data_IF_699288743484
#
_entry.id   IF_699288743484
#
_cell.length_a   1.000
_cell.length_b   1.000
_cell.length_c   1.000
_cell.angle_alpha   90.00
_cell.angle_beta   90.00
_cell.angle_gamma   90.00
#
_symmetry.space_group_name_H-M   'P 1'
#
loop_
_entity.id
_entity.type
_entity.pdbx_description
1 polymer ?
#
# COMPACT_ATOMS: atom_id res chain seq x y z
N UNK A 1 -1.84 -12.30 2.77
CA UNK A 1 -1.66 -10.87 1.98
C UNK A 1 -0.29 -11.30 1.39
N UNK A 2 0.70 -11.98 1.19
CA UNK A 2 1.88 -12.43 0.32
C UNK A 2 1.41 -13.07 -0.40
N UNK A 3 0.22 -14.06 -0.71
CA UNK A 3 -0.16 -14.61 -1.97
C UNK A 3 -0.38 -13.59 -3.00
N UNK A 4 -1.67 -12.59 -2.37
CA UNK A 4 -1.96 -11.87 -3.26
C UNK A 4 -0.92 -11.23 -4.04
N UNK A 5 -0.26 -10.54 -3.47
CA UNK A 5 0.52 -9.64 -4.31
C UNK A 5 1.60 -10.62 -5.13
N UNK A 6 2.17 -11.58 -4.89
CA UNK A 6 2.60 -12.88 -5.75
C UNK A 6 1.85 -12.78 -7.01
N UNK A 7 0.44 -13.11 -6.97
CA UNK A 7 -0.64 -13.76 -7.78
C UNK A 7 -0.34 -11.97 -8.75
N UNK A 8 -0.46 -10.88 -7.95
CA UNK A 8 -0.34 -9.66 -8.71
C UNK A 8 0.31 -9.30 -9.54
N UNK A 9 1.91 -9.64 -8.69
CA UNK A 9 3.05 -9.28 -9.92
C UNK A 9 2.71 -10.47 -11.14
N UNK A 10 2.91 -12.12 -11.11
CA UNK A 10 2.88 -12.73 -12.08
C UNK A 10 1.54 -12.14 -12.79
N UNK A 11 0.47 -11.81 -12.94
CA UNK A 11 -0.60 -11.78 -14.10
C UNK A 11 -0.21 -10.40 -14.58
N UNK A 12 0.05 -9.03 -13.62
CA UNK A 12 0.80 -7.99 -14.56
C UNK A 12 1.70 -8.14 -15.31
N UNK A 13 3.08 -8.84 -14.83
CA UNK A 13 3.72 -9.07 -15.39
C UNK A 13 3.66 -9.66 -16.75
N UNK A 14 3.59 -10.58 -16.42
CA UNK A 14 2.63 -11.59 -17.41
C UNK A 14 1.95 -11.57 -18.80
N UNK A 15 1.12 -10.70 -18.33
CA UNK A 15 0.20 -9.61 -19.00
C UNK A 15 1.03 -8.47 -19.97
N UNK A 16 1.86 -8.06 -19.93
CA UNK A 16 2.57 -7.39 -20.60
C UNK A 16 4.04 -7.65 -20.85
N UNK A 17 4.30 -9.82 -21.19
CA UNK A 17 5.00 -9.62 -21.65
C UNK A 17 6.39 -10.05 -21.03
N UNK A 18 6.03 -9.97 -19.49
CA UNK A 18 7.60 -10.26 -18.62
C UNK A 18 7.35 -11.51 -18.20
N UNK A 19 8.83 -12.80 -18.07
CA UNK A 19 8.80 -13.28 -17.23
C UNK A 19 8.86 -12.82 -15.74
N UNK A 20 8.34 -13.89 -15.07
CA UNK A 20 8.12 -13.46 -13.91
C UNK A 20 8.86 -14.39 -12.65
N UNK A 21 10.17 -14.79 -11.99
CA UNK A 21 10.42 -15.17 -11.02
C UNK A 21 11.36 -14.58 -10.07
N UNK A 22 11.18 -15.50 -8.86
CA UNK A 22 11.14 -14.98 -7.31
C UNK A 22 12.30 -15.73 -6.67
N UNK A 23 12.84 -14.57 -5.84
CA UNK A 23 13.86 -15.18 -5.09
C UNK A 23 13.64 -15.41 -3.40
N UNK A 24 14.15 -16.22 -3.01
CA UNK A 24 13.44 -16.57 -1.38
C UNK A 24 14.65 -16.84 -0.74
N UNK A 25 14.49 -16.05 0.31
CA UNK A 25 15.87 -16.04 1.17
C UNK A 25 15.04 -16.66 2.70
N UNK A 26 15.75 -17.39 3.16
CA UNK A 26 15.20 -17.76 4.78
C UNK A 26 13.55 -18.34 4.95
N UNK A 27 13.13 -18.76 3.54
CA UNK A 27 11.60 -18.55 3.61
C UNK A 27 10.42 -17.30 3.33
N UNK A 28 11.33 -16.34 3.02
CA UNK A 28 10.62 -15.02 2.86
C UNK A 28 11.11 -14.47 1.57
N UNK A 29 9.87 -13.64 0.87
CA UNK A 29 10.53 -13.51 -0.43
C UNK A 29 11.31 -11.84 -0.20
N UNK A 30 11.68 -11.67 -1.12
CA UNK A 30 12.89 -11.26 -0.88
C UNK A 30 13.07 -10.08 -2.25
N UNK A 31 13.23 -10.82 -3.60
CA UNK A 31 13.08 -10.24 -5.17
C UNK A 31 12.43 -10.50 -5.85
N UNK A 32 11.99 -10.13 -6.48
CA UNK A 32 11.09 -10.69 -7.84
C UNK A 32 11.81 -9.87 -9.51
N UNK A 33 12.03 -10.85 -9.61
CA UNK A 33 12.97 -10.90 -11.26
C UNK A 33 11.96 -10.80 -12.00
N UNK A 34 12.11 -9.86 -12.98
CA UNK A 34 11.08 -9.44 -14.51
C UNK A 34 12.41 -9.53 -15.56
N UNK A 35 11.93 -10.44 -16.24
CA UNK A 35 12.85 -10.77 -17.32
C UNK A 35 11.99 -10.88 -18.73
N UNK A 36 12.90 -10.39 -19.89
CA UNK A 36 12.58 -10.11 -21.24
C UNK A 36 13.15 -10.18 -22.04
N UNK A 37 13.22 -10.33 -23.72
CA UNK A 37 14.03 -10.13 -24.36
C UNK A 37 13.05 -8.42 -24.71
N UNK A 38 14.84 -7.63 -24.83
CA UNK A 38 14.01 -6.24 -25.68
C UNK A 38 13.58 -6.68 -27.14
N UNK A 39 12.89 -5.59 -27.88
CA UNK A 39 11.96 -5.36 -28.96
C UNK A 39 13.18 -5.90 -30.12
N UNK A 40 14.64 -5.72 -30.03
CA UNK A 40 15.60 -5.91 -30.74
C UNK A 40 16.33 -7.26 -30.37
N UNK A 41 15.60 -8.21 -29.47
CA UNK A 41 16.03 -9.36 -28.80
C UNK A 41 17.67 -9.56 -28.10
N UNK A 42 18.00 -8.23 -27.52
CA UNK A 42 18.58 -8.05 -26.52
C UNK A 42 18.00 -8.71 -24.94
N UNK A 43 18.68 -9.18 -24.26
CA UNK A 43 18.07 -10.28 -23.05
C UNK A 43 18.38 -9.08 -21.78
N UNK A 44 16.98 -8.76 -21.56
CA UNK A 44 16.99 -8.08 -20.56
C UNK A 44 16.13 -8.15 -19.19
N UNK A 45 16.99 -7.80 -17.99
CA UNK A 45 16.34 -8.43 -16.55
C UNK A 45 16.60 -7.39 -15.38
N UNK A 46 15.37 -7.33 -14.61
CA UNK A 46 15.31 -6.33 -13.75
C UNK A 46 15.10 -7.35 -12.37
N UNK A 47 15.82 -6.57 -10.94
CA UNK A 47 15.91 -7.45 -9.97
C UNK A 47 14.58 -6.09 -9.30
N UNK A 48 13.41 -6.19 -8.25
CA UNK A 48 13.02 -5.27 -7.44
C UNK A 48 12.52 -6.20 -6.06
N UNK A 49 13.40 -5.50 -5.47
CA UNK A 49 13.52 -5.84 -3.90
C UNK A 49 11.95 -5.70 -3.53
N UNK A 50 11.62 -7.05 -2.45
CA UNK A 50 9.88 -7.17 -1.88
C UNK A 50 10.37 -6.90 -0.52
N UNK A 51 9.54 -5.76 0.11
CA UNK A 51 9.38 -5.59 1.46
C UNK A 51 8.61 -5.57 2.46
N UNK A 52 8.03 -6.41 3.10
CA UNK A 52 7.32 -6.55 4.08
C UNK A 52 5.63 -7.04 3.14
N UNK A 53 6.07 -7.77 2.02
CA UNK A 53 4.35 -8.11 1.29
C UNK A 53 3.66 -6.98 1.15
N UNK A 54 4.47 -5.55 0.88
CA UNK A 54 3.83 -4.61 0.97
C UNK A 54 3.73 -3.91 -0.59
N UNK A 55 2.41 -3.70 -1.31
CA UNK A 55 2.22 -3.51 -2.95
C UNK A 55 2.69 -2.51 -3.05
N UNK A 56 2.51 -1.09 -2.23
CA UNK A 56 3.12 0.01 -2.01
C UNK A 56 4.50 0.11 -2.17
N UNK A 57 5.14 -0.10 -1.21
CA UNK A 57 6.19 -0.36 -1.27
C UNK A 57 7.23 -0.88 -2.32
N UNK A 58 6.99 -1.68 -2.81
CA UNK A 58 6.67 -2.89 -4.38
C UNK A 58 6.59 -1.71 -5.00
N UNK A 59 5.63 -1.03 -5.21
CA UNK A 59 5.75 0.10 -6.52
C UNK A 59 6.39 1.23 -6.38
N UNK A 60 7.03 1.58 -5.21
CA UNK A 60 7.64 2.46 -4.75
C UNK A 60 8.89 1.97 -5.13
N UNK A 61 9.53 0.87 -5.25
CA UNK A 61 10.71 -0.10 -5.31
C UNK A 61 11.05 0.09 -6.87
N UNK A 62 9.78 -0.13 -7.48
CA UNK A 62 9.91 -0.41 -9.23
C UNK A 62 10.03 1.01 -9.68
N UNK A 63 9.54 2.19 -9.04
CA UNK A 63 9.25 3.43 -9.44
C UNK A 63 10.88 4.08 -9.50
N UNK A 64 11.54 3.44 -8.25
CA UNK A 64 12.31 3.79 -8.06
C UNK A 64 13.78 3.43 -8.51
N UNK A 65 13.32 2.27 -9.41
CA UNK A 65 14.46 1.30 -10.52
C UNK A 65 13.99 1.91 -11.66
N UNK A 66 12.81 2.42 -12.42
CA UNK A 66 12.67 2.94 -13.15
C UNK A 66 13.16 4.63 -13.59
N UNK A 67 13.23 5.50 -12.50
CA UNK A 67 13.76 6.85 -11.94
C UNK A 67 15.19 6.95 -12.28
N UNK A 68 16.06 5.90 -12.13
CA UNK A 68 17.64 5.73 -11.89
C UNK A 68 17.98 4.90 -13.33
N UNK A 69 16.78 4.33 -14.18
CA UNK A 69 17.18 3.85 -15.42
C UNK A 69 17.88 4.34 -16.61
N UNK A 70 18.87 4.43 -17.00
CA UNK A 70 19.61 4.65 -18.07
C UNK A 70 19.84 3.88 -19.05
N UNK A 71 19.41 4.08 -20.17
CA UNK A 71 19.51 2.96 -21.58
C UNK A 71 20.75 3.51 -21.81
N UNK A 72 21.85 4.63 -21.71
CA UNK A 72 23.51 4.88 -22.07
C UNK A 72 23.73 3.94 -21.71
N UNK A 73 23.83 4.01 -20.35
CA UNK A 73 24.49 3.13 -19.49
C UNK A 73 24.27 1.28 -19.37
N UNK A 74 23.02 1.09 -19.23
CA UNK A 74 22.66 0.22 -19.73
C UNK A 74 23.26 -0.45 -21.33
N UNK A 75 23.14 0.08 -22.34
CA UNK A 75 23.74 -0.47 -23.73
C UNK A 75 25.11 -0.56 -23.09
N UNK A 76 25.82 0.42 -22.81
CA UNK A 76 27.23 -0.13 -22.27
C UNK A 76 27.64 -0.99 -22.01
N UNK A 77 27.03 -1.97 -20.96
CA UNK A 77 27.24 -3.33 -20.06
C UNK A 77 26.81 -4.03 -21.22
N UNK A 78 25.97 -3.90 -22.28
CA UNK A 78 25.87 -4.97 -23.45
C UNK A 78 26.60 -4.74 -24.65
N UNK A 79 27.43 -3.81 -24.78
CA UNK A 79 28.14 -3.27 -25.62
C UNK A 79 29.77 -4.02 -25.87
N UNK A 80 29.31 -5.78 -25.29
CA UNK A 80 30.86 -6.31 -25.12
C UNK A 80 31.12 -6.92 -26.51
N UNK A 81 31.72 -7.76 -26.57
CA UNK A 81 32.02 -8.73 -27.88
C UNK A 81 31.61 -10.08 -27.78
N UNK A 82 30.90 -10.55 -26.40
CA UNK A 82 30.48 -11.94 -26.25
C UNK A 82 29.26 -11.52 -27.01
N UNK A 83 28.62 -10.41 -26.55
CA UNK A 83 26.72 -10.30 -27.19
C UNK A 83 25.97 -10.92 -26.42
N UNK A 84 24.90 -10.01 -25.30
CA UNK A 84 24.12 -10.83 -24.88
C UNK A 84 22.48 -10.36 -25.62
N UNK A 85 22.07 -11.80 -25.86
CA UNK A 85 21.06 -11.46 -26.14
C UNK A 85 20.15 -12.73 -27.18
N UNK A 86 19.62 -12.54 -28.17
CA UNK A 86 19.23 -13.61 -29.88
C UNK A 86 20.00 -13.40 -30.64
N UNK A 87 19.96 -14.53 -31.25
CA UNK A 87 21.01 -14.29 -32.62
C UNK A 87 20.15 -13.77 -33.22
N UNK A 88 21.39 -12.10 -34.04
CA UNK A 88 20.91 -11.40 -34.85
C UNK A 88 20.35 -10.25 -33.75
N UNK A 89 20.70 -10.22 -32.85
CA UNK A 89 20.73 -8.78 -32.05
C UNK A 89 21.76 -7.84 -31.89
N UNK A 90 21.13 -5.98 -32.07
CA UNK A 90 22.18 -5.39 -32.57
C UNK A 90 23.22 -5.54 -31.38
N UNK A 91 24.32 -4.89 -32.28
CA UNK A 91 25.93 -5.03 -31.28
C UNK A 91 26.52 -3.66 -31.30
N UNK A 92 25.80 -2.87 -32.28
CA UNK A 92 26.42 -1.15 -32.22
C UNK A 92 25.57 -0.64 -31.34
N UNK A 93 26.29 0.45 -30.49
CA UNK A 93 26.07 0.76 -29.20
C UNK A 93 24.75 1.65 -29.65
N UNK A 94 24.79 2.65 -30.68
CA UNK A 94 23.23 3.34 -30.75
C UNK A 94 22.00 2.64 -31.31
N UNK A 95 22.25 0.85 -31.59
CA UNK A 95 21.19 0.81 -31.73
C UNK A 95 20.78 0.21 -30.55
N UNK A 96 21.83 -0.53 -29.48
CA UNK A 96 21.29 -0.83 -28.35
C UNK A 96 21.09 0.03 -27.39
N UNK A 97 21.21 1.21 -27.62
CA UNK A 97 20.74 2.60 -26.71
C UNK A 97 18.79 2.77 -27.47
N UNK A 98 18.65 2.70 -28.53
CA UNK A 98 17.15 2.90 -28.99
C UNK A 98 16.81 1.49 -29.01
N UNK A 99 17.16 0.40 -28.71
CA UNK A 99 16.15 -0.68 -27.64
C UNK A 99 16.30 -0.77 -26.17
N UNK A 100 17.30 -0.40 -25.78
CA UNK A 100 16.68 -0.12 -24.55
C UNK A 100 15.97 1.31 -24.30
N UNK A 101 15.78 2.52 -24.70
CA UNK A 101 14.78 3.58 -24.76
C UNK A 101 13.06 2.55 -24.94
N UNK A 102 13.11 1.80 -25.44
CA UNK A 102 11.80 0.86 -25.59
C UNK A 102 11.54 -0.11 -24.32
N UNK A 103 12.66 -0.53 -23.76
CA UNK A 103 12.40 -1.07 -22.85
C UNK A 103 12.16 -0.01 -21.70
N UNK A 104 12.59 1.00 -21.19
CA UNK A 104 12.47 1.84 -20.67
C UNK A 104 10.83 2.55 -20.30
N UNK A 105 10.23 2.34 -22.05
CA UNK A 105 8.66 2.72 -21.90
C UNK A 105 7.98 1.79 -21.48
N UNK A 106 8.71 0.58 -21.84
CA UNK A 106 7.91 -1.05 -21.52
C UNK A 106 7.97 -0.90 -19.60
N UNK A 107 9.19 -0.73 -18.76
CA UNK A 107 9.16 -0.67 -17.61
C UNK A 107 7.87 0.31 -17.14
N UNK A 108 7.42 1.71 -17.38
CA UNK A 108 7.18 2.51 -17.63
C UNK A 108 5.13 1.92 -17.34
N UNK A 109 4.90 1.47 -18.55
CA UNK A 109 3.95 0.92 -18.66
C UNK A 109 3.58 -0.45 -17.77
N UNK A 110 4.80 -1.11 -17.11
CA UNK A 110 4.34 -1.65 -16.45
C UNK A 110 3.55 -1.42 -14.98
N UNK A 111 4.68 -0.03 -14.36
CA UNK A 111 5.15 0.37 -13.23
C UNK A 111 2.51 1.19 -13.05
N UNK A 112 2.38 2.17 -14.39
CA UNK A 112 1.17 2.33 -14.52
C UNK A 112 -0.28 1.43 -14.57
N UNK A 113 0.15 0.20 -14.53
CA UNK A 113 -0.53 -0.56 -14.62
C UNK A 113 -0.62 -1.37 -13.10
N UNK A 114 0.47 -1.63 -12.70
CA UNK A 114 0.32 -1.83 -10.89
C UNK A 114 0.01 -0.67 -10.12
N UNK A 115 0.51 0.78 -10.55
CA UNK A 115 -0.35 1.45 -9.71
C UNK A 115 -1.84 1.97 -9.90
N UNK A 116 -3.05 1.22 -10.95
CA UNK A 116 -4.57 1.25 -11.34
C UNK A 116 -4.54 0.01 -10.25
N UNK A 117 -3.81 -1.11 -10.37
CA UNK A 117 -4.51 -2.49 -10.06
C UNK A 117 -4.32 -2.23 -8.38
N UNK A 118 -3.72 -1.39 -7.83
CA UNK A 118 -2.93 -1.36 -6.06
C UNK A 118 -4.24 -0.51 -5.93
N UNK A 119 -4.75 0.44 -6.49
CA UNK A 119 -5.96 1.45 -6.15
C UNK A 119 -7.00 1.06 -6.20
N UNK A 120 -7.10 0.21 -7.34
CA UNK A 120 -8.38 -0.84 -7.13
C UNK A 120 -8.58 -1.75 -5.78
N UNK A 121 -7.74 -2.24 -5.38
CA UNK A 121 -7.37 -3.52 -4.28
C UNK A 121 -7.84 -2.41 -3.37
N UNK A 122 -7.30 -1.35 -2.94
CA UNK A 122 -7.72 -0.54 -2.10
C UNK A 122 -9.07 -0.15 -1.97
N UNK A 123 -9.07 0.30 -2.98
CA UNK A 123 -10.92 0.76 -3.27
C UNK A 123 -11.87 -0.66 -2.68
N UNK A 124 -11.56 -1.30 -3.41
CA UNK A 124 -12.17 -2.58 -2.95
C UNK A 124 -12.20 -3.03 -1.78
N UNK A 125 -10.96 -2.58 -0.54
CA UNK A 125 -10.45 -2.76 0.60
C UNK A 125 -11.41 -1.93 1.91
N UNK A 126 -12.20 -0.94 1.06
CA UNK A 126 -12.87 0.43 1.79
C UNK A 126 -14.06 -0.51 1.82
N UNK A 127 -14.53 -0.41 3.45
CA UNK A 127 -16.44 -0.88 3.61
C UNK A 127 -16.35 0.30 4.71
N UNK A 128 -17.86 0.58 5.11
CA UNK A 128 -18.36 0.86 6.35
C UNK A 128 -18.34 0.27 7.14
N UNK A 129 -17.54 1.12 8.46
CA UNK A 129 -17.42 0.18 10.00
C UNK A 129 -18.60 1.24 10.54
N UNK A 130 -19.27 0.54 11.62
CA UNK A 130 -19.90 0.98 12.63
C UNK A 130 -18.84 1.09 13.62
N UNK A 131 -19.21 2.54 14.35
CA UNK A 131 -18.46 3.01 15.02
C UNK A 131 -19.46 3.77 16.65
N UNK A 132 -19.22 2.96 17.61
CA UNK A 132 -19.62 3.65 18.67
C UNK A 132 -19.24 4.89 19.23
N UNK A 133 -19.52 5.99 19.26
CA UNK A 133 -19.56 6.93 19.82
C UNK A 133 -19.96 7.33 21.25
N UNK A 134 -19.45 7.59 22.75
CA UNK A 134 -19.56 7.55 23.72
C UNK A 134 -19.27 8.91 24.21
N UNK A 135 -20.38 9.95 24.77
CA UNK A 135 -19.80 10.96 25.40
C UNK A 135 -20.02 11.08 26.97
N UNK A 136 -19.07 11.41 27.78
CA UNK A 136 -19.56 11.66 29.12
C UNK A 136 -19.80 12.87 29.74
N UNK A 137 -20.76 13.26 30.27
CA UNK A 137 -21.25 14.46 30.95
C UNK A 137 -21.06 14.55 32.18
N UNK A 138 -20.53 15.78 33.05
CA UNK A 138 -20.47 15.31 34.56
C UNK A 138 -20.56 16.81 35.16
N UNK A 139 -21.63 16.71 35.93
CA UNK A 139 -22.16 17.81 36.52
C UNK A 139 -22.23 17.57 38.18
N UNK A 140 -21.22 18.65 39.26
CA UNK A 140 -21.03 18.65 40.00
C UNK A 140 -22.64 19.46 40.69
N UNK A 141 -23.53 19.48 41.78
CA UNK A 141 -24.68 20.00 42.17
C UNK A 141 -24.14 20.00 43.92
N UNK A 142 -25.02 20.76 44.86
CA UNK A 142 -24.92 21.24 46.08
C UNK A 142 -26.32 20.90 46.24
N UNK A 143 -26.76 20.18 47.12
CA UNK A 143 -28.20 20.18 47.81
C UNK A 143 -27.91 19.85 48.94
N UNK A 144 -28.99 20.66 50.36
CA UNK A 144 -29.06 20.19 51.83
C UNK A 144 -29.56 19.07 51.61
N UNK A 145 -28.86 18.03 52.30
CA UNK A 145 -29.01 16.87 52.84
C UNK A 145 -28.69 16.85 54.42
N UNK A 146 -29.48 15.37 54.98
CA UNK A 146 -28.71 14.95 56.38
C UNK A 146 -27.35 13.78 55.97
N UNK A 147 -27.51 13.54 54.77
CA UNK A 147 -26.09 12.80 54.57
C UNK A 147 -25.90 12.14 53.38
N UNK A 148 -24.68 11.67 52.40
CA UNK A 148 -24.88 11.70 51.44
C UNK A 148 -25.56 10.73 50.48
N UNK A 149 -26.34 9.50 51.06
CA UNK A 149 -27.10 9.20 50.82
C UNK A 149 -28.62 9.93 50.16
N UNK A 150 -28.96 10.52 51.73
CA UNK A 150 -30.30 11.54 51.26
C UNK A 150 -29.39 12.57 49.94
N UNK A 151 -28.34 12.90 50.00
CA UNK A 151 -28.37 13.93 48.88
C UNK A 151 -28.47 13.38 47.42
N UNK A 152 -27.87 12.16 47.44
CA UNK A 152 -27.83 11.19 46.14
C UNK A 152 -29.28 10.84 45.90
N UNK A 153 -30.54 10.68 46.73
CA UNK A 153 -31.73 10.70 46.34
C UNK A 153 -32.45 11.63 45.81
N UNK A 154 -32.16 12.93 46.25
CA UNK A 154 -32.81 14.04 46.22
C UNK A 154 -31.90 14.30 44.83
N UNK A 155 -30.85 14.04 44.34
CA UNK A 155 -30.32 14.52 43.16
C UNK A 155 -31.12 13.54 41.97
N UNK A 156 -31.39 12.64 42.51
CA UNK A 156 -32.00 11.85 41.56
C UNK A 156 -33.38 11.88 41.38
N UNK A 157 -34.38 12.21 42.18
CA UNK A 157 -35.05 13.03 42.20
C UNK A 157 -35.13 14.09 41.37
N UNK A 158 -34.34 15.32 41.45
CA UNK A 158 -34.03 16.47 40.59
C UNK A 158 -33.93 16.32 39.12
N UNK A 159 -33.18 15.36 38.77
CA UNK A 159 -32.51 14.92 37.94
C UNK A 159 -34.04 13.98 36.83
N UNK A 160 -34.50 13.16 37.62
CA UNK A 160 -36.18 12.62 37.25
C UNK A 160 -36.94 13.58 36.51
N UNK A 161 -37.27 14.52 37.41
CA UNK A 161 -38.19 15.60 37.35
C UNK A 161 -37.39 17.17 36.61
N UNK A 162 -35.92 16.31 35.57
CA UNK A 162 -35.57 17.40 34.97
C UNK A 162 -35.35 18.96 35.69
N UNK A 163 -35.24 19.04 36.58
CA UNK A 163 -34.96 20.01 37.39
C UNK A 163 -33.03 20.18 37.29
N UNK A 164 -32.37 19.21 37.13
CA UNK A 164 -31.33 19.27 36.60
C UNK A 164 -30.87 18.47 35.32
N UNK A 165 -30.23 18.76 34.22
CA UNK A 165 -30.33 19.41 32.96
C UNK A 165 -28.62 18.91 32.68
N UNK A 166 -28.16 18.27 32.01
CA UNK A 166 -26.78 17.56 31.55
C UNK A 166 -26.49 18.14 30.38
N UNK A 167 -25.71 19.15 29.88
CA UNK A 167 -25.73 19.83 28.62
C UNK A 167 -24.27 19.67 28.03
N UNK A 168 -24.41 19.97 26.88
CA UNK A 168 -22.92 20.27 25.99
C UNK A 168 -21.87 20.69 27.19
N UNK A 169 -22.07 21.61 28.54
CA UNK A 169 -21.16 22.18 28.72
C UNK A 169 -20.73 21.84 29.86
N UNK A 170 -21.58 20.60 30.28
CA UNK A 170 -21.03 19.51 31.42
C UNK A 170 -20.21 18.54 30.56
N UNK A 171 -19.90 18.89 29.68
CA UNK A 171 -18.78 17.19 28.86
C UNK A 171 -17.05 17.36 29.57
N UNK A 172 -17.21 15.74 29.61
CA UNK A 172 -16.17 15.66 30.31
C UNK A 172 -14.89 14.70 29.36
N UNK A 173 -15.55 13.96 28.45
CA UNK A 173 -14.81 12.86 27.68
C UNK A 173 -15.58 11.94 26.98
N UNK A 174 -14.36 11.85 25.59
CA UNK A 174 -15.66 11.00 24.83
C UNK A 174 -14.39 10.02 24.07
N UNK A 175 -15.25 8.62 24.17
CA UNK A 175 -15.11 7.74 23.68
C UNK A 175 -15.26 6.89 22.52
N UNK A 176 -14.29 6.41 21.51
CA UNK A 176 -14.68 6.43 20.36
C UNK A 176 -14.07 4.74 19.80
N UNK A 177 -14.88 3.94 19.79
CA UNK A 177 -14.35 2.07 19.56
C UNK A 177 -15.71 1.97 19.17
N UNK A 178 -14.66 0.40 17.84
CA UNK A 178 -15.84 0.06 17.03
C UNK A 178 -16.69 -0.46 17.56
N UNK A 179 -18.13 -0.53 16.60
CA UNK A 179 -19.25 -1.43 17.10
C UNK A 179 -19.19 -2.53 17.10
N UNK A 180 -19.28 -3.88 17.95
CA UNK A 180 -19.56 -4.90 17.64
C UNK A 180 -20.97 -5.10 18.03
N UNK A 181 -21.92 -5.65 16.98
CA UNK A 181 -23.54 -5.98 17.24
C UNK A 181 -23.15 -7.20 18.03
N UNK A 182 -24.21 -7.65 18.90
CA UNK A 182 -24.26 -8.18 20.26
C UNK A 182 -24.75 -9.37 19.78
#
# INVERSE_FOLDING_TARGET
MEQKLIDLIIRIGQSKGWTVDFAVFKNKLVDVYFQRYSPAGQDFYMAIEIVDNDPKVFLENLTNYYENFNPDGEALNWCDKEGHGRNGAPKRLKDIIIDFEEIEKEIKELIEEFNLRIEELEKAAIHKVKVQVTEYLQKVVEVDAINGSDACDKVEEMVNGSEIVLTADDFTTRNIEPYEDK
#
